data_IF_162226544465
#
_entry.id   IF_162226544465
#
_cell.length_a   1.000
_cell.length_b   1.000
_cell.length_c   1.000
_cell.angle_alpha   90.00
_cell.angle_beta   90.00
_cell.angle_gamma   90.00
#
_symmetry.space_group_name_H-M   'P 1'
#
loop_
_entity.id
_entity.type
_entity.pdbx_description
1 polymer ?
#
# COMPACT_ATOMS: atom_id res chain seq x y z
N UNK A 1 1.36 -3.30 -22.60
CA UNK A 1 1.97 -3.84 -21.30
C UNK A 1 1.48 -2.79 -20.21
N UNK A 2 1.11 -3.82 -19.42
CA UNK A 2 0.59 -3.84 -18.00
C UNK A 2 1.48 -3.10 -17.17
N UNK A 3 1.05 -2.54 -16.14
CA UNK A 3 2.25 -1.34 -15.36
C UNK A 3 1.65 -1.85 -14.09
N UNK A 4 3.09 -1.05 -13.09
CA UNK A 4 2.83 -1.50 -11.73
C UNK A 4 2.53 -0.55 -11.01
N UNK A 5 1.98 -0.78 -10.03
CA UNK A 5 1.39 0.48 -8.90
C UNK A 5 2.31 0.36 -7.65
N UNK A 6 2.54 1.55 -7.07
CA UNK A 6 3.68 1.37 -5.59
C UNK A 6 3.04 2.28 -5.23
N UNK A 7 2.92 1.92 -3.74
CA UNK A 7 2.19 2.98 -2.73
C UNK A 7 3.25 3.12 -1.56
N UNK A 8 3.21 4.27 -0.72
CA UNK A 8 3.79 4.31 0.74
C UNK A 8 3.16 5.44 1.21
N UNK A 9 3.58 5.53 2.20
CA UNK A 9 2.72 6.21 3.43
C UNK A 9 4.44 7.18 3.80
N UNK A 10 4.08 8.74 3.78
CA UNK A 10 4.64 9.64 4.24
C UNK A 10 4.18 10.37 5.03
N UNK A 11 5.08 11.10 6.03
CA UNK A 11 4.98 12.32 7.15
C UNK A 11 4.36 11.60 8.32
N UNK A 12 3.78 12.38 9.15
CA UNK A 12 2.95 11.66 10.12
C UNK A 12 1.55 11.00 10.26
N UNK A 13 2.00 9.46 11.21
CA UNK A 13 0.32 8.93 10.91
C UNK A 13 -0.70 9.46 11.20
N UNK A 14 -1.68 8.98 10.60
CA UNK A 14 -3.10 9.49 10.84
C UNK A 14 -3.77 7.89 11.53
N UNK A 15 -4.76 8.37 12.43
CA UNK A 15 -6.06 7.47 12.64
C UNK A 15 -6.32 6.97 11.37
N UNK A 16 -6.77 7.34 10.15
CA UNK A 16 -7.32 6.68 8.88
C UNK A 16 -6.48 6.32 7.72
N UNK A 17 -5.34 6.75 7.46
CA UNK A 17 -3.97 6.54 6.44
C UNK A 17 -4.50 5.39 5.70
N UNK A 18 -4.37 4.54 6.49
CA UNK A 18 -4.47 2.68 6.12
C UNK A 18 -5.61 2.78 5.61
N UNK A 19 -6.80 3.36 5.81
CA UNK A 19 -8.19 3.57 4.98
C UNK A 19 -8.30 4.32 3.09
N UNK A 20 -7.31 4.45 3.06
CA UNK A 20 -6.73 5.30 1.91
C UNK A 20 -5.88 4.20 0.93
N UNK A 21 -4.94 3.33 1.83
CA UNK A 21 -4.36 2.07 1.43
C UNK A 21 -5.23 1.34 0.94
N UNK A 22 -6.28 0.54 2.01
CA UNK A 22 -7.20 -0.15 1.48
C UNK A 22 -8.02 0.52 0.28
N UNK A 23 -8.57 1.83 -0.03
CA UNK A 23 -8.82 2.20 -1.49
C UNK A 23 -8.24 1.99 -2.43
N UNK A 24 -6.88 2.28 -2.29
CA UNK A 24 -5.77 2.11 -3.67
C UNK A 24 -5.85 0.49 -3.93
N UNK A 25 -5.68 -0.06 -2.81
CA UNK A 25 -5.53 -1.64 -3.25
C UNK A 25 -6.64 -2.38 -3.92
N UNK A 26 -7.42 -2.02 -3.12
CA UNK A 26 -9.27 -2.66 -3.66
C UNK A 26 -9.14 -2.17 -5.15
N UNK A 27 -9.05 -1.00 -5.55
CA UNK A 27 -9.21 -0.42 -7.39
C UNK A 27 -8.52 -0.61 -8.23
N UNK A 28 -7.30 -1.33 -7.48
CA UNK A 28 -6.07 -1.82 -8.34
C UNK A 28 -6.76 -3.06 -8.98
N UNK A 29 -6.76 -3.43 -7.44
CA UNK A 29 -7.48 -4.71 -7.73
C UNK A 29 -8.28 -5.10 -9.15
N UNK A 30 -9.15 -3.73 -9.36
CA UNK A 30 -10.35 -4.09 -10.30
C UNK A 30 -9.97 -3.71 -11.69
N UNK A 31 -8.74 -2.78 -11.15
CA UNK A 31 -8.23 -2.35 -12.97
C UNK A 31 -7.38 -3.08 -13.60
N UNK A 32 -7.29 -4.46 -13.60
CA UNK A 32 -6.57 -5.43 -14.12
C UNK A 32 -6.04 -5.44 -16.04
N UNK A 33 -7.09 -4.52 -16.16
CA UNK A 33 -6.47 -4.51 -17.87
C UNK A 33 -5.16 -3.25 -17.93
N UNK A 34 -5.16 -2.33 -16.70
CA UNK A 34 -4.08 -1.46 -16.84
C UNK A 34 -3.07 -1.86 -15.66
N UNK A 35 -3.14 -2.96 -14.79
CA UNK A 35 -2.51 -2.60 -13.35
C UNK A 35 -2.18 -4.00 -13.47
N UNK A 36 -0.98 -4.44 -13.00
CA UNK A 36 -1.10 -6.04 -12.90
C UNK A 36 0.31 -6.30 -11.40
N UNK A 37 0.93 -5.49 -11.09
CA UNK A 37 1.86 -5.18 -9.94
C UNK A 37 0.81 -4.50 -8.90
N UNK A 38 1.00 -4.64 -7.62
CA UNK A 38 0.91 -3.50 -6.78
C UNK A 38 1.71 -4.12 -5.52
N UNK A 39 2.53 -3.16 -5.55
CA UNK A 39 3.72 -3.01 -4.44
C UNK A 39 3.71 -1.82 -3.32
N UNK A 40 3.94 -2.42 -1.94
CA UNK A 40 3.61 -1.64 -0.64
C UNK A 40 5.35 -0.95 -0.51
N UNK A 41 5.81 0.56 0.05
CA UNK A 41 6.94 0.50 -0.01
C UNK A 41 7.39 0.60 2.02
N UNK A 42 8.19 -0.46 2.59
CA UNK A 42 8.12 -0.06 3.87
C UNK A 42 8.69 1.11 4.06
N UNK A 43 8.62 1.82 5.10
CA UNK A 43 9.28 3.38 5.91
C UNK A 43 8.87 4.24 4.75
N UNK A 44 7.95 4.35 4.15
CA UNK A 44 7.85 5.93 3.46
C UNK A 44 8.46 5.76 1.98
N UNK A 45 9.33 6.60 1.77
CA UNK A 45 10.19 6.97 -0.05
C UNK A 45 11.33 6.24 0.55
N UNK A 46 12.27 6.28 2.05
CA UNK A 46 13.56 5.60 1.88
C UNK A 46 13.16 3.51 1.13
N UNK A 47 12.09 3.35 1.87
CA UNK A 47 12.11 1.85 0.99
C UNK A 47 11.54 1.06 -0.47
N UNK A 48 11.83 2.78 -0.85
CA UNK A 48 11.58 2.51 -2.28
C UNK A 48 12.59 2.89 -3.03
N UNK A 49 13.55 3.48 -2.75
CA UNK A 49 14.81 4.14 -2.68
C UNK A 49 15.84 2.95 -2.14
N UNK A 50 15.43 1.90 -1.41
CA UNK A 50 16.15 0.49 -1.36
C UNK A 50 15.91 -0.52 -1.62
N UNK A 51 14.79 -0.87 -2.46
CA UNK A 51 14.04 -1.69 -3.01
C UNK A 51 13.33 -2.51 -1.95
N UNK A 52 12.88 -1.93 -1.02
CA UNK A 52 12.25 -2.29 0.10
C UNK A 52 10.57 -2.49 -0.22
N UNK A 53 10.52 -3.39 -0.87
CA UNK A 53 8.78 -3.05 -1.59
C UNK A 53 8.30 -4.49 -0.92
N UNK A 54 7.11 -4.77 -0.27
CA UNK A 54 6.07 -5.74 -0.40
C UNK A 54 5.27 -5.94 -1.73
N UNK A 55 5.01 -7.35 -1.89
CA UNK A 55 3.98 -7.07 -2.66
C UNK A 55 2.39 -7.32 -2.04
N UNK A 56 1.88 -6.08 -2.71
CA UNK A 56 0.07 -5.95 -1.57
C UNK A 56 -0.99 -7.39 -2.14
N UNK A 57 -0.10 -7.55 -3.08
CA UNK A 57 -1.20 -9.09 -3.84
C UNK A 57 -1.03 -10.15 -2.94
N UNK A 58 -0.48 -10.41 -2.79
CA UNK A 58 0.12 -11.88 -1.93
C UNK A 58 -0.82 -12.00 -0.24
N UNK A 59 -1.09 -10.43 0.26
CA UNK A 59 -1.64 -10.39 1.47
C UNK A 59 -3.48 -10.89 1.53
N UNK A 60 -3.60 -11.25 2.38
CA UNK A 60 -4.96 -12.18 2.46
C UNK A 60 -6.04 -10.70 2.36
N UNK A 61 -7.40 -11.20 2.07
CA UNK A 61 -8.10 -9.88 1.91
C UNK A 61 -8.57 -10.01 3.39
N UNK A 62 -8.82 -10.93 4.22
CA UNK A 62 -8.96 -11.12 5.85
C UNK A 62 -7.89 -9.50 6.54
N UNK A 63 -6.89 -9.48 6.19
CA UNK A 63 -5.83 -8.62 6.66
C UNK A 63 -6.18 -7.11 5.73
N UNK A 64 -5.92 -7.09 4.51
CA UNK A 64 -6.93 -5.94 3.83
C UNK A 64 -7.77 -5.49 4.11
N UNK A 65 -8.55 -6.23 4.68
CA UNK A 65 -9.93 -5.70 5.28
C UNK A 65 -9.85 -4.79 6.52
N UNK A 66 -8.78 -5.66 7.49
CA UNK A 66 -8.73 -5.26 8.87
C UNK A 66 -7.84 -4.05 8.47
N UNK A 67 -7.49 -3.03 6.94
CA UNK A 67 -6.71 -1.69 7.06
C UNK A 67 -7.79 -0.38 7.49
N UNK A 68 -9.20 -1.06 7.13
CA UNK A 68 -10.21 0.08 7.65
C UNK A 68 -10.41 0.55 9.03
N UNK A 69 -9.82 0.09 10.12
CA UNK A 69 -9.69 -0.08 11.36
C UNK A 69 -8.30 -0.23 12.13
N UNK A 70 -7.69 -0.06 11.43
CA UNK A 70 -6.26 0.08 11.82
C UNK A 70 -5.53 0.90 12.01
N UNK A 71 -5.45 2.28 13.00
CA UNK A 71 -4.87 3.21 12.92
C UNK A 71 -2.94 3.41 13.10
N UNK A 72 -2.26 4.54 12.54
CA UNK A 72 -1.32 4.65 12.18
C UNK A 72 -0.63 4.38 11.07
N UNK A 73 0.39 3.77 10.44
CA UNK A 73 0.89 3.30 8.74
C UNK A 73 0.98 2.03 9.44
N UNK A 74 0.73 1.24 8.57
CA UNK A 74 0.73 -0.21 8.29
C UNK A 74 2.30 -0.33 7.95
N UNK A 75 2.58 0.74 6.92
CA UNK A 75 3.43 0.38 6.21
C UNK A 75 5.21 1.34 6.85
N UNK A 76 4.73 1.73 7.78
CA UNK A 76 5.56 2.46 8.41
C UNK A 76 5.54 3.89 7.55
N UNK A 77 6.58 4.72 7.90
CA UNK A 77 6.48 6.21 7.38
C UNK A 77 7.90 6.65 7.99
N UNK A 78 8.43 8.00 7.16
CA UNK A 78 9.59 8.81 6.83
C UNK A 78 9.49 9.93 6.97
N UNK A 79 10.42 10.65 7.30
CA UNK A 79 10.39 12.39 7.39
C UNK A 79 11.52 12.81 6.48
#
# INVERSE_FOLDING_TARGET
MKKSLVYFQSGGPTAIINTSMYGVIKEAKRQTEYIDGIYGSLHGIEGLLNDNLIDLRQEDEAQIELLKQTPAAALGTTR
#
